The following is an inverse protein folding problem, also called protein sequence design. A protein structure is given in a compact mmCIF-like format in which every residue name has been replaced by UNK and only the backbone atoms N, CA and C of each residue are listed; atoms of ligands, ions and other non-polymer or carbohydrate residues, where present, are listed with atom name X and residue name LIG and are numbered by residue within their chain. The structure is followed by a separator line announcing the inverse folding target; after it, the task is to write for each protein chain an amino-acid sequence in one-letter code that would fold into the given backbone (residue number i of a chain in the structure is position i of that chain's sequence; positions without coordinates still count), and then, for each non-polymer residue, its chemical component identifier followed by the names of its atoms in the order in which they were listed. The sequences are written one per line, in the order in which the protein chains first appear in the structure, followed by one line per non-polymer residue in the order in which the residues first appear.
data_IF_216184693013
#
_entry.id   IF_216184693013
#
_cell.length_a   1.000
_cell.length_b   1.000
_cell.length_c   1.000
_cell.angle_alpha   90.00
_cell.angle_beta   90.00
_cell.angle_gamma   90.00
#
_symmetry.space_group_name_H-M   'P 1'
#
loop_
_entity.id
_entity.type
_entity.pdbx_description
1 polymer ?
#
# COMPACT_ATOMS: atom_id res chain seq x y z
N UNK A 1 8.86 -3.33 -10.26
CA UNK A 1 8.96 -2.25 -9.78
C UNK A 1 7.65 -1.36 -8.81
N UNK A 2 8.06 -1.26 -7.70
CA UNK A 2 6.63 -0.59 -6.80
C UNK A 2 6.94 0.88 -6.78
N UNK A 3 6.22 1.99 -7.09
CA UNK A 3 6.40 3.16 -7.16
C UNK A 3 5.09 3.48 -5.91
N UNK A 4 5.37 4.59 -5.57
CA UNK A 4 4.63 5.24 -4.57
C UNK A 4 4.32 6.59 -5.13
N UNK A 5 2.38 7.52 -5.13
CA UNK A 5 1.86 8.36 -5.75
C UNK A 5 0.68 9.15 -4.84
N UNK A 6 0.93 9.51 -4.39
CA UNK A 6 -0.36 10.75 -4.28
C UNK A 6 -1.58 10.93 -4.78
N UNK A 7 -2.58 10.73 -4.73
CA UNK A 7 -3.85 10.43 -5.60
C UNK A 7 -3.88 11.79 -6.18
N UNK A 8 -3.70 12.88 -5.38
CA UNK A 8 -3.48 14.13 -5.83
C UNK A 8 -2.50 14.67 -7.03
N UNK A 9 -1.62 13.69 -7.43
CA UNK A 9 -0.61 13.74 -8.42
C UNK A 9 -0.73 13.60 -9.79
N UNK A 10 -0.15 14.28 -10.51
CA UNK A 10 -0.56 13.65 -12.18
C UNK A 10 -0.21 12.81 -12.27
N UNK A 11 -1.17 11.96 -13.34
CA UNK A 11 -0.91 10.79 -13.35
C UNK A 11 -0.18 10.42 -14.67
N UNK A 12 0.62 9.24 -14.77
CA UNK A 12 1.74 9.38 -15.86
C UNK A 12 1.49 7.81 -16.35
N UNK A 13 1.94 7.90 -17.56
CA UNK A 13 1.92 5.87 -18.37
C UNK A 13 2.76 4.93 -17.54
N UNK A 14 3.95 5.75 -16.81
CA UNK A 14 4.92 4.91 -16.14
C UNK A 14 4.27 4.75 -14.83
N UNK A 15 3.26 4.88 -14.33
CA UNK A 15 2.27 4.23 -13.17
C UNK A 15 2.18 2.86 -12.80
N UNK A 16 2.14 2.54 -14.56
CA UNK A 16 1.95 1.22 -14.80
C UNK A 16 -0.03 0.93 -13.91
N UNK A 17 0.10 -0.27 -13.38
CA UNK A 17 -1.13 -0.58 -12.05
C UNK A 17 -0.96 0.14 -11.12
N UNK A 18 -2.02 1.29 -11.42
CA UNK A 18 -2.57 1.95 -10.24
C UNK A 18 -3.42 1.82 -9.17
N UNK A 19 -3.02 0.94 -8.08
CA UNK A 19 -3.77 0.69 -6.42
C UNK A 19 -3.71 1.11 -5.58
N UNK A 20 -5.34 1.59 -5.15
CA UNK A 20 -5.62 2.63 -4.19
C UNK A 20 -5.56 1.48 -2.93
N UNK A 21 -4.60 2.14 -2.21
CA UNK A 21 -4.51 1.34 -0.94
C UNK A 21 -4.77 1.85 0.63
N UNK A 22 -5.81 2.80 0.43
CA UNK A 22 -6.45 3.58 1.55
C UNK A 22 -7.66 3.04 1.47
N UNK A 23 -8.32 3.04 3.05
CA UNK A 23 -9.58 2.25 3.45
C UNK A 23 -10.63 2.87 2.87
N UNK A 24 -10.64 4.40 2.87
CA UNK A 24 -11.76 5.04 2.17
C UNK A 24 -11.22 5.92 0.56
N UNK A 25 -12.36 6.01 0.29
CA UNK A 25 -12.01 6.80 -1.19
C UNK A 25 -12.04 8.32 -0.56
N UNK A 26 -10.69 9.08 -1.09
CA UNK A 26 -10.26 10.05 -0.98
C UNK A 26 -11.41 11.13 -1.58
N UNK A 27 -11.65 12.24 -0.69
CA UNK A 27 -12.70 13.63 -0.39
C UNK A 27 -12.26 13.87 -2.20
N UNK A 28 -13.07 14.51 -2.68
CA UNK A 28 -13.07 15.14 -4.00
C UNK A 28 -12.78 14.68 -4.72
N UNK A 29 -12.03 13.50 -5.13
CA UNK A 29 -11.53 12.76 -6.40
C UNK A 29 -13.01 11.95 -6.97
N UNK A 30 -12.65 12.41 -8.38
CA UNK A 30 -14.14 11.59 -9.45
C UNK A 30 -13.45 10.15 -9.53
N UNK A 31 -13.81 9.06 -9.42
CA UNK A 31 -13.39 7.72 -10.05
C UNK A 31 -12.90 8.50 -11.84
N UNK A 32 -13.79 8.87 -12.22
CA UNK A 32 -13.62 9.03 -13.80
C UNK A 32 -12.21 9.37 -14.25
N UNK A 33 -11.85 10.38 -13.30
CA UNK A 33 -10.34 11.09 -13.43
C UNK A 33 -9.10 10.24 -12.54
N UNK A 34 -9.14 9.40 -11.76
CA UNK A 34 -8.61 8.99 -10.90
C UNK A 34 -7.41 8.44 -11.23
N UNK A 35 -7.82 7.27 -12.89
CA UNK A 35 -7.15 6.63 -13.08
C UNK A 35 -6.90 5.26 -12.30
N UNK A 36 -7.99 5.11 -11.43
CA UNK A 36 -7.33 3.77 -10.16
C UNK A 36 -7.38 2.60 -10.69
N UNK A 37 -6.74 1.39 -11.38
CA UNK A 37 -6.90 -0.03 -11.50
C UNK A 37 -7.73 -0.74 -10.80
N UNK A 38 -7.22 -0.69 -9.19
CA UNK A 38 -7.87 -1.60 -8.26
C UNK A 38 -7.96 -0.62 -6.92
N UNK A 39 -8.58 -0.84 -6.36
CA UNK A 39 -8.87 -0.71 -4.96
C UNK A 39 -8.44 -1.88 -3.82
N UNK A 40 -7.41 -1.54 -2.98
CA UNK A 40 -6.90 -2.86 -2.19
C UNK A 40 -7.36 -2.44 -0.63
N UNK A 41 -8.73 -2.22 -0.42
CA UNK A 41 -9.06 -2.39 0.54
C UNK A 41 -8.21 -2.97 1.82
N UNK A 42 -8.30 -4.50 1.26
CA UNK A 42 -7.68 -5.76 2.21
C UNK A 42 -6.39 -5.49 3.09
N UNK A 43 -5.74 -3.91 2.34
CA UNK A 43 -4.29 -3.66 2.59
C UNK A 43 -4.18 -2.38 3.39
N UNK A 44 -4.97 -1.92 3.65
CA UNK A 44 -5.60 -0.87 3.75
C UNK A 44 -5.32 -0.54 5.52
N UNK A 45 -4.94 0.07 6.76
CA UNK A 45 -4.52 0.07 7.99
C UNK A 45 -6.62 -0.23 8.34
N UNK A 46 -6.53 -0.59 9.64
CA UNK A 46 -8.16 -0.35 9.93
C UNK A 46 -8.21 0.85 10.97
N UNK A 47 -9.48 1.10 10.90
CA UNK A 47 -10.21 2.62 11.06
C UNK A 47 -9.68 2.42 12.18
N UNK A 48 -9.68 1.69 13.21
CA UNK A 48 -8.92 1.33 14.58
C UNK A 48 -7.35 1.52 14.78
N UNK A 49 -6.85 1.16 13.89
CA UNK A 49 -5.23 1.26 13.64
C UNK A 49 -5.08 3.26 13.27
N UNK A 50 -5.68 3.52 12.23
CA UNK A 50 -5.85 5.10 11.60
C UNK A 50 -6.19 5.74 12.81
N UNK A 51 -7.25 5.70 13.78
CA UNK A 51 -7.61 6.36 15.00
C UNK A 51 -6.17 6.06 15.49
N UNK A 52 -5.71 5.16 16.22
CA UNK A 52 -4.41 5.48 16.86
C UNK A 52 -3.59 6.46 16.49
N UNK A 53 -3.21 6.25 15.48
CA UNK A 53 -1.94 7.05 14.63
C UNK A 53 -2.68 8.56 14.14
N UNK A 54 -3.56 8.51 13.97
CA UNK A 54 -4.27 10.09 13.66
C UNK A 54 -3.09 11.00 13.40
N UNK A 55 -2.34 10.81 12.12
CA UNK A 55 -1.58 12.38 12.18
C UNK A 55 -0.12 12.42 13.04
N UNK A 56 -0.23 11.53 14.33
CA UNK A 56 0.99 11.82 15.21
C UNK A 56 2.29 11.13 15.11
N UNK A 57 3.51 11.42 14.47
CA UNK A 57 4.47 11.22 14.14
C UNK A 57 4.85 10.37 15.33
N UNK A 58 4.97 10.85 16.53
CA UNK A 58 5.51 10.00 18.01
C UNK A 58 4.78 8.55 17.46
N UNK A 59 3.91 8.04 16.87
CA UNK A 59 3.50 7.26 16.95
C UNK A 59 3.56 6.40 16.03
N UNK A 60 4.90 6.72 15.30
CA UNK A 60 5.10 6.02 13.64
C UNK A 60 5.46 4.40 13.99
N UNK A 61 6.49 4.50 14.92
CA UNK A 61 6.71 3.09 14.73
C UNK A 61 6.05 1.94 15.50
N UNK A 62 5.29 2.63 16.19
CA UNK A 62 4.31 1.53 17.10
C UNK A 62 3.31 1.33 15.50
N UNK A 63 2.54 2.26 15.22
CA UNK A 63 1.98 2.15 13.73
C UNK A 63 2.21 1.20 12.76
N UNK A 64 3.32 1.66 12.57
CA UNK A 64 4.22 0.12 11.62
C UNK A 64 4.45 -1.09 12.40
N UNK A 65 4.79 -1.23 13.77
CA UNK A 65 4.21 -2.19 13.75
C UNK A 65 3.18 -3.09 13.89
N UNK A 66 2.05 -2.41 14.63
CA UNK A 66 0.83 -2.67 14.42
C UNK A 66 -0.02 -3.37 13.28
N UNK A 67 0.27 -2.54 12.28
CA UNK A 67 -0.23 -2.24 10.98
C UNK A 67 1.10 -3.54 10.35
N UNK A 68 2.17 -3.84 10.55
CA UNK A 68 2.69 -5.38 10.31
C UNK A 68 1.92 -6.60 10.44
N UNK A 69 1.70 -6.34 12.13
CA UNK A 69 0.81 -7.73 12.23
C UNK A 69 -0.70 -7.76 11.85
N UNK A 70 -1.06 -6.84 11.06
CA UNK A 70 -2.42 -6.36 10.90
C UNK A 70 -2.38 -6.99 9.39
N UNK A 71 -0.62 -7.17 8.65
CA UNK A 71 -0.86 -7.52 7.16
C UNK A 71 -0.69 -8.88 7.04
N UNK A 72 -0.57 -10.13 8.59
CA UNK A 72 -0.40 -11.43 8.21
C UNK A 72 -1.36 -12.18 8.22
N UNK A 73 -2.73 -10.94 8.42
CA UNK A 73 -3.85 -12.17 7.86
C UNK A 73 -3.87 -13.11 6.18
N UNK A 74 -4.46 -13.92 6.22
CA UNK A 74 -4.33 -15.45 5.19
C UNK A 74 -4.78 -13.70 3.93
N UNK A 75 -5.55 -12.89 3.77
CA UNK A 75 -6.39 -12.43 2.75
C UNK A 75 -5.67 -11.55 2.73
N UNK A 76 -4.56 -10.78 3.20
CA UNK A 76 -3.64 -9.28 3.22
C UNK A 76 -2.30 -10.16 2.43
N UNK A 77 -2.14 -11.14 2.79
CA UNK A 77 -0.86 -11.84 2.16
C UNK A 77 -0.95 -12.49 1.09
N UNK A 78 -1.87 -12.75 0.45
CA UNK A 78 -2.40 -13.22 -0.74
C UNK A 78 -2.46 -11.61 -1.71
N UNK A 79 -3.08 -10.73 -1.42
CA UNK A 79 -3.28 -9.61 -2.55
C UNK A 79 -1.69 -8.88 -2.15
N UNK A 80 -0.98 -8.90 -0.81
CA UNK A 80 0.20 -8.62 -1.29
C UNK A 80 1.42 -9.48 -2.07
N UNK A 81 0.84 -10.80 -2.24
CA UNK A 81 1.48 -11.67 -3.31
C UNK A 81 0.99 -11.17 -4.46
N UNK A 82 -0.03 -11.43 -4.92
CA UNK A 82 -0.59 -11.05 -6.29
C UNK A 82 0.01 -9.47 -6.36
N UNK A 83 0.19 -8.17 -5.64
CA UNK A 83 0.72 -7.42 -6.28
C UNK A 83 2.23 -7.50 -6.50
N UNK A 84 3.09 -8.62 -5.80
CA UNK A 84 5.08 -8.57 -5.91
C UNK A 84 4.76 -9.14 -7.52
N UNK A 85 3.56 -10.00 -7.81
CA UNK A 85 4.38 -10.93 -8.52
C UNK A 85 3.53 -10.22 -10.23
N UNK A 86 2.65 -8.67 -10.25
CA UNK A 86 3.12 -8.02 -11.08
C UNK A 86 4.02 -6.67 -11.10
N UNK A 87 4.19 -6.49 -10.00
CA UNK A 87 5.72 -6.02 -10.04
C UNK A 87 6.58 -6.15 -10.48
N UNK A 88 7.18 -7.49 -10.48
CA UNK A 88 7.88 -8.25 -11.18
C UNK A 88 7.96 -7.64 -12.40
N UNK A 89 7.14 -7.89 -13.38
CA UNK A 89 6.28 -7.73 -14.82
C UNK A 89 6.35 -6.50 -15.44
N UNK A 90 6.55 -5.55 -14.44
CA UNK A 90 6.08 -4.25 -14.28
C UNK A 90 5.99 -3.28 -13.90
N UNK A 91 5.61 -2.59 -13.79
CA UNK A 91 5.19 -1.66 -12.68
C UNK A 91 3.49 -1.50 -12.09
N UNK A 92 4.08 -1.41 -10.33
CA UNK A 92 2.64 -1.45 -9.61
C UNK A 92 2.98 -0.15 -9.27
N UNK A 93 1.57 1.01 -8.99
CA UNK A 93 2.23 2.47 -8.45
C UNK A 93 0.90 2.21 -7.02
N UNK A 94 1.50 2.36 -5.94
CA UNK A 94 0.57 2.21 -4.58
C UNK A 94 -0.03 3.74 -4.45
N UNK A 95 -1.12 4.21 -4.47
CA UNK A 95 -1.74 5.86 -4.79
C UNK A 95 -2.32 6.08 -3.07
N UNK A 96 -2.36 6.72 -2.84
CA UNK A 96 -2.94 7.34 -1.16
C UNK A 96 -3.00 8.31 -1.47
N UNK A 97 -3.79 9.37 0.00
CA UNK A 97 -4.29 10.51 -0.55
C UNK A 97 -3.47 11.10 1.28
N UNK A 98 -2.65 10.35 1.78
CA UNK A 98 -2.39 11.38 2.98
C UNK A 98 -1.26 12.25 2.70
N UNK A 99 -1.45 14.03 3.22
CA UNK A 99 -0.26 14.48 2.57
C UNK A 99 1.25 14.50 3.08
N UNK A 100 1.39 13.24 3.92
CA UNK A 100 2.82 12.92 4.92
C UNK A 100 3.25 12.29 3.69
N UNK A 101 4.26 12.49 2.90
CA UNK A 101 4.80 11.35 2.34
C UNK A 101 5.91 10.63 2.82
N UNK A 102 6.51 10.86 3.59
CA UNK A 102 7.23 9.97 4.38
C UNK A 102 6.34 9.01 5.57
N UNK A 103 5.24 9.36 6.08
CA UNK A 103 5.15 8.59 7.05
C UNK A 103 3.66 8.07 6.72
N UNK A 104 3.09 7.21 5.85
CA UNK A 104 1.91 6.98 5.52
C UNK A 104 2.20 5.22 5.50
N UNK A 105 0.28 4.63 5.28
CA UNK A 105 0.36 3.38 4.82
C UNK A 105 1.19 2.76 3.70
N UNK A 106 1.20 3.17 2.25
CA UNK A 106 1.69 2.88 1.33
C UNK A 106 3.32 3.25 1.22
N UNK A 107 3.76 3.82 2.57
CA UNK A 107 5.25 3.76 2.69
C UNK A 107 5.46 1.92 3.57
N UNK A 108 4.89 1.40 4.22
CA UNK A 108 4.83 0.16 5.10
C UNK A 108 4.97 -0.59 3.89
N UNK A 109 3.76 -0.57 3.26
CA UNK A 109 3.31 -1.48 2.08
C UNK A 109 4.46 -1.65 0.55
N UNK A 110 5.10 -0.84 0.57
CA UNK A 110 5.80 -0.99 -0.58
C UNK A 110 7.10 -1.40 0.34
N UNK A 111 7.76 -1.31 1.46
CA UNK A 111 9.09 -1.99 2.03
C UNK A 111 8.66 -3.49 2.30
N UNK A 112 7.36 -4.05 2.64
CA UNK A 112 7.06 -5.07 2.46
C UNK A 112 7.25 -5.79 1.03
N UNK A 113 6.53 -5.21 -0.26
CA UNK A 113 6.40 -5.54 -1.48
C UNK A 113 8.06 -5.20 -2.14
N UNK A 114 8.75 -4.82 -1.65
CA UNK A 114 10.06 -4.70 -2.10
C UNK A 114 10.92 -5.50 -1.53
N UNK A 115 10.86 -6.43 -0.44
CA UNK A 115 10.96 -7.35 0.39
C UNK A 115 10.82 -8.33 -0.47
N UNK A 116 9.55 -8.83 -0.94
CA UNK A 116 9.29 -9.68 -1.40
C UNK A 116 9.38 -10.02 -2.90
N UNK A 117 9.51 -8.70 -3.86
CA UNK A 117 10.49 -9.25 -4.55
C UNK A 117 11.96 -9.28 -5.00
N UNK A 118 12.58 -9.15 -3.72
CA UNK A 118 14.30 -9.34 -3.29
C UNK A 118 14.26 -10.67 -3.40
N UNK A 119 13.11 -11.51 -2.63
CA UNK A 119 13.64 -12.63 -2.04
C UNK A 119 13.30 -13.96 -3.46
N UNK A 120 12.95 -12.84 -4.69
CA UNK A 120 13.26 -13.80 -6.17
C UNK A 120 12.26 -14.80 -6.80
N UNK A 121 11.68 -15.52 -5.40
CA UNK A 121 10.51 -16.11 -5.93
C UNK A 121 9.30 -16.18 -5.25
N UNK A 122 8.11 -15.90 -6.29
CA UNK A 122 6.67 -15.86 -5.51
C UNK A 122 6.19 -17.19 -4.86
N UNK A 123 5.42 -16.68 -3.41
CA UNK A 123 5.22 -18.22 -2.72
C UNK A 123 6.08 -18.15 -1.59
N UNK A 124 7.23 -18.09 -2.11
CA UNK A 124 8.53 -18.74 -0.87
C UNK A 124 8.33 -17.42 0.28
N UNK A 125 8.06 -16.71 0.14
CA UNK A 125 7.64 -15.19 1.29
C UNK A 125 6.65 -16.15 2.41
N UNK A 126 7.52 -15.84 3.83
CA UNK A 126 6.19 -16.25 4.68
C UNK A 126 6.32 -15.36 5.74
N UNK A 127 5.21 -15.49 6.33
CA UNK A 127 5.36 -13.98 7.27
C UNK A 127 6.16 -14.15 8.31
N UNK A 128 6.81 -13.32 8.51
CA UNK A 128 7.92 -13.46 10.23
C UNK A 128 6.66 -13.41 11.59
N UNK A 129 6.58 -14.53 12.35
CA UNK A 129 5.84 -14.49 13.63
C UNK A 129 6.04 -12.82 14.30
#
# INVERSE_FOLDING_TARGET
MVKLKRIYDVRSPEDGYRVLVDLRWPKGVRKESAAIDGWAKILAPSAELLGFFWHNAKKWAAFCARYRTQLQAPAALEALERLSIMARRGTVTLVYASRDTARNNAVVLKELLDSLISDGTPGTWTPRP
#
